data_IF_436629676746
#
_entry.id   IF_436629676746
#
_cell.length_a   1.000
_cell.length_b   1.000
_cell.length_c   1.000
_cell.angle_alpha   90.00
_cell.angle_beta   90.00
_cell.angle_gamma   90.00
#
_symmetry.space_group_name_H-M   'P 1'
#
loop_
_entity.id
_entity.type
_entity.pdbx_description
1 polymer ?
#
# COMPACT_ATOMS: atom_id res chain seq x y z
N UNK A 1 -12.83 -12.87 78.89
CA UNK A 1 -13.17 -12.16 77.85
C UNK A 1 -11.93 -11.87 76.72
N UNK A 2 -11.48 -12.25 76.41
CA UNK A 2 -10.95 -12.32 74.66
C UNK A 2 -11.05 -11.11 74.06
N UNK A 3 -10.49 -9.88 73.26
CA UNK A 3 -11.51 -9.11 72.58
C UNK A 3 -10.67 -9.49 71.39
N UNK A 4 -11.43 -9.34 70.16
CA UNK A 4 -11.49 -9.94 68.56
C UNK A 4 -10.77 -9.03 67.72
N UNK A 5 -10.04 -8.40 68.00
CA UNK A 5 -9.04 -7.23 67.31
C UNK A 5 -8.25 -7.25 65.99
N UNK A 6 -7.91 -8.82 65.93
CA UNK A 6 -7.19 -9.34 64.74
C UNK A 6 -8.04 -9.00 63.20
N UNK A 7 -9.43 -9.08 62.96
CA UNK A 7 -10.12 -9.17 62.20
C UNK A 7 -10.49 -7.46 61.36
N UNK A 8 -10.49 -7.15 62.03
CA UNK A 8 -10.54 -5.19 61.95
C UNK A 8 -9.28 -4.70 61.36
N UNK A 9 -8.21 -5.47 61.90
CA UNK A 9 -6.97 -4.41 60.91
C UNK A 9 -6.89 -5.33 59.57
N UNK A 10 -6.82 -6.52 59.21
CA UNK A 10 -7.29 -7.17 57.97
C UNK A 10 -8.01 -6.77 57.05
N UNK A 11 -8.94 -6.37 57.63
CA UNK A 11 -9.78 -5.54 56.41
C UNK A 11 -9.65 -4.24 56.15
N UNK A 12 -9.02 -3.39 56.73
CA UNK A 12 -8.15 -2.08 56.44
C UNK A 12 -7.44 -2.00 55.20
N UNK A 13 -6.69 -3.01 55.61
CA UNK A 13 -5.63 -3.11 54.91
C UNK A 13 -5.63 -4.00 53.66
N UNK A 14 -6.86 -4.69 53.46
CA UNK A 14 -7.62 -4.93 52.24
C UNK A 14 -7.80 -4.12 51.22
N UNK A 15 -8.65 -2.58 52.04
CA UNK A 15 -9.33 -2.03 50.85
C UNK A 15 -8.29 -0.92 51.12
N UNK A 16 -7.15 -0.73 52.17
CA UNK A 16 -5.84 0.20 51.38
C UNK A 16 -4.99 -0.22 50.18
N UNK A 17 -5.10 -1.46 50.11
CA UNK A 17 -4.51 -2.18 48.48
C UNK A 17 -5.17 -1.91 47.50
N UNK A 18 -6.78 -2.25 47.91
CA UNK A 18 -7.69 -2.31 46.53
C UNK A 18 -7.69 -0.64 46.00
N UNK A 19 -7.30 0.18 46.80
CA UNK A 19 -7.70 1.61 46.36
C UNK A 19 -6.33 2.40 45.77
N UNK A 20 -5.04 1.72 46.45
CA UNK A 20 -3.59 1.84 45.54
C UNK A 20 -3.91 1.14 44.06
N UNK A 21 -4.46 0.55 44.01
CA UNK A 21 -4.72 -0.40 42.49
C UNK A 21 -5.93 0.34 41.67
N UNK A 22 -6.28 0.74 42.06
CA UNK A 22 -7.51 1.67 41.48
C UNK A 22 -6.92 2.75 40.29
N UNK A 23 -5.85 3.28 40.42
CA UNK A 23 -5.32 4.61 39.82
C UNK A 23 -4.14 4.39 38.96
N UNK A 24 -3.69 2.66 38.19
CA UNK A 24 -2.95 2.56 37.46
C UNK A 24 -4.04 2.78 36.58
N UNK A 25 -3.44 4.08 35.19
CA UNK A 25 -4.12 3.79 34.03
C UNK A 25 -4.17 2.71 33.55
N UNK A 26 -5.39 2.07 33.14
CA UNK A 26 -5.43 0.98 31.66
C UNK A 26 -4.61 1.45 30.93
N UNK A 27 -3.71 1.06 30.48
CA UNK A 27 -3.14 1.41 29.10
C UNK A 27 -4.16 0.43 28.31
N UNK A 28 -4.74 1.16 28.08
CA UNK A 28 -6.05 0.60 26.95
C UNK A 28 -4.95 0.67 26.00
N UNK A 29 -4.84 -0.65 25.32
CA UNK A 29 -3.91 -0.90 24.15
C UNK A 29 -4.73 -0.28 22.81
N UNK A 30 -4.58 1.05 22.66
CA UNK A 30 -5.39 1.42 21.11
C UNK A 30 -4.73 0.84 19.91
N UNK A 31 -5.82 0.14 19.39
CA UNK A 31 -5.73 -0.44 18.06
C UNK A 31 -4.73 0.81 17.10
N UNK A 32 -3.84 0.38 16.29
CA UNK A 32 -3.33 1.28 15.80
C UNK A 32 -4.54 1.67 14.61
N UNK A 33 -4.61 3.16 14.24
CA UNK A 33 -5.56 3.47 12.96
C UNK A 33 -5.04 2.95 11.73
N UNK A 34 -5.85 2.73 10.82
CA UNK A 34 -5.91 2.53 9.46
C UNK A 34 -4.40 2.87 9.05
N UNK A 35 -4.28 4.37 9.15
CA UNK A 35 -3.86 5.30 8.34
C UNK A 35 -2.30 4.42 8.94
N UNK A 36 -1.54 4.43 10.57
CA UNK A 36 -0.55 4.09 11.27
C UNK A 36 -0.34 2.58 10.53
N UNK A 37 -1.33 1.72 10.32
CA UNK A 37 -1.30 0.20 9.63
C UNK A 37 -0.47 0.62 8.12
N UNK A 38 -1.01 1.29 7.21
CA UNK A 38 -0.63 1.31 6.50
C UNK A 38 0.76 2.22 5.98
N UNK A 39 0.72 3.10 7.16
CA UNK A 39 2.33 3.69 7.37
C UNK A 39 3.30 2.77 7.84
N UNK A 40 3.29 1.83 8.25
CA UNK A 40 4.24 0.89 9.23
C UNK A 40 4.42 -0.31 7.99
N UNK A 41 3.60 -0.31 7.19
CA UNK A 41 3.36 -1.29 6.36
C UNK A 41 4.45 -1.00 4.63
N UNK A 42 4.09 0.64 4.71
CA UNK A 42 4.52 0.85 3.69
C UNK A 42 6.79 1.34 4.01
N UNK A 43 6.76 1.39 5.70
CA UNK A 43 8.26 1.53 6.17
C UNK A 43 9.09 0.37 5.96
N UNK A 44 8.14 -0.79 6.20
CA UNK A 44 8.87 -1.77 6.33
C UNK A 44 9.14 -2.84 4.68
N UNK A 45 8.22 -2.05 3.99
CA UNK A 45 8.02 -2.40 2.75
C UNK A 45 9.61 -1.68 1.94
N UNK A 46 9.91 -0.33 2.63
CA UNK A 46 10.54 0.76 1.83
C UNK A 46 12.36 -0.09 2.59
N UNK A 47 12.49 -0.65 3.62
CA UNK A 47 13.22 -1.60 4.12
C UNK A 47 13.74 -2.26 3.43
N UNK A 48 13.00 -2.90 2.25
CA UNK A 48 13.17 -4.38 1.58
C UNK A 48 14.28 -3.90 0.35
N UNK A 49 15.44 -4.80 0.12
CA UNK A 49 16.24 -4.33 -0.82
C UNK A 49 15.81 -4.69 -2.18
N UNK A 50 14.84 -6.05 -2.02
CA UNK A 50 14.68 -6.84 -3.67
C UNK A 50 13.79 -7.48 -3.61
N UNK A 51 13.10 -7.03 -4.14
CA UNK A 51 11.50 -8.05 -4.28
C UNK A 51 10.67 -7.56 -5.54
N UNK A 52 9.57 -8.83 -5.42
CA UNK A 52 9.07 -9.12 -7.07
C UNK A 52 7.32 -8.81 -6.67
N UNK A 53 6.96 -8.10 -7.09
CA UNK A 53 5.43 -7.40 -7.52
C UNK A 53 4.48 -8.00 -8.90
N UNK A 54 3.28 -8.07 -8.77
CA UNK A 54 2.37 -8.22 -9.56
C UNK A 54 1.37 -6.97 -9.38
N UNK A 55 1.19 -6.16 -9.93
CA UNK A 55 -0.01 -5.14 -9.86
C UNK A 55 -1.21 -5.21 -10.59
N UNK A 56 -2.49 -5.29 -10.56
CA UNK A 56 -3.39 -4.87 -11.76
C UNK A 56 -4.33 -3.13 -11.33
N UNK A 57 -3.97 -2.98 -12.43
CA UNK A 57 -4.64 -1.48 -12.20
C UNK A 57 -5.85 -1.54 -13.15
N UNK A 58 -7.43 -1.06 -12.95
CA UNK A 58 -8.64 -1.03 -13.09
C UNK A 58 -8.67 0.85 -13.16
N UNK A 59 -8.41 1.52 -14.32
CA UNK A 59 -9.07 2.57 -14.51
C UNK A 59 -10.35 3.10 -14.77
N UNK A 60 -11.51 3.78 -14.23
CA UNK A 60 -12.85 3.79 -15.03
C UNK A 60 -12.93 5.57 -14.57
N UNK A 61 -13.47 5.60 -16.10
CA UNK A 61 -13.41 7.07 -16.90
C UNK A 61 -14.38 7.49 -17.13
N UNK A 62 -15.50 8.19 -15.87
CA UNK A 62 -16.03 8.71 -16.24
C UNK A 62 -17.01 9.92 -16.88
N UNK A 63 -17.62 10.14 -18.13
CA UNK A 63 -17.67 11.54 -18.96
C UNK A 63 -18.21 12.43 -17.97
N UNK A 64 -17.75 13.26 -18.04
CA UNK A 64 -18.28 15.16 -17.41
C UNK A 64 -19.53 14.96 -17.53
N UNK A 65 -20.95 15.74 -16.61
CA UNK A 65 -22.25 15.52 -16.58
C UNK A 65 -22.31 17.16 -17.76
N UNK A 66 -22.12 16.58 -19.04
CA UNK A 66 -22.44 17.71 -19.82
C UNK A 66 -23.38 17.89 -20.90
N UNK A 67 -23.85 18.28 -21.61
CA UNK A 67 -25.22 17.97 -23.02
C UNK A 67 -24.41 17.04 -23.76
N UNK A 68 -23.31 17.43 -24.24
CA UNK A 68 -22.08 17.44 -24.87
C UNK A 68 -22.11 15.69 -24.75
N UNK A 69 -22.24 15.13 -23.48
CA UNK A 69 -21.81 13.73 -23.53
C UNK A 69 -22.74 12.45 -23.36
N UNK A 70 -24.02 13.86 -23.36
CA UNK A 70 -25.62 12.37 -23.14
C UNK A 70 -25.22 11.30 -23.92
N UNK A 71 -25.62 10.36 -23.27
CA UNK A 71 -25.07 8.74 -24.05
C UNK A 71 -24.11 8.66 -24.43
N UNK A 72 -22.88 8.77 -23.70
CA UNK A 72 -21.71 8.41 -23.25
C UNK A 72 -21.81 7.31 -22.24
N UNK A 73 -20.96 6.17 -21.86
CA UNK A 73 -21.09 5.04 -21.33
C UNK A 73 -19.65 5.32 -20.44
N UNK A 74 -18.76 4.95 -19.12
CA UNK A 74 -17.86 4.76 -19.11
C UNK A 74 -17.34 3.82 -19.44
N UNK A 75 -15.77 4.37 -19.40
CA UNK A 75 -14.91 3.43 -20.12
C UNK A 75 -14.33 2.83 -19.40
N UNK A 76 -13.88 1.12 -18.83
CA UNK A 76 -13.11 0.47 -18.25
C UNK A 76 -11.38 0.22 -18.88
N UNK A 77 -10.41 0.59 -18.37
CA UNK A 77 -9.35 -0.06 -18.92
C UNK A 77 -8.82 -0.83 -17.83
N UNK A 78 -8.09 -1.71 -18.10
CA UNK A 78 -7.33 -2.93 -17.19
C UNK A 78 -5.89 -3.03 -17.51
N UNK A 79 -4.99 -2.81 -16.65
CA UNK A 79 -3.26 -2.62 -16.92
C UNK A 79 -2.79 -3.42 -15.84
N UNK A 80 -1.94 -4.30 -16.44
CA UNK A 80 -1.37 -5.53 -15.75
C UNK A 80 0.17 -5.16 -15.80
N UNK A 81 0.78 -5.25 -14.91
CA UNK A 81 2.38 -5.21 -14.31
C UNK A 81 2.66 -6.14 -13.83
N UNK A 82 3.66 -6.91 -14.23
CA UNK A 82 4.73 -7.69 -13.36
C UNK A 82 5.94 -7.55 -13.43
N UNK A 83 6.70 -6.99 -11.95
CA UNK A 83 8.48 -6.86 -12.16
C UNK A 83 9.15 -7.12 -10.71
N UNK A 84 10.43 -6.65 -10.81
CA UNK A 84 11.46 -7.06 -9.73
C UNK A 84 11.57 -5.48 -9.35
N UNK A 85 12.17 -5.28 -8.31
CA UNK A 85 12.98 -4.21 -7.82
C UNK A 85 14.03 -4.49 -7.22
N UNK A 86 15.25 -4.07 -7.10
CA UNK A 86 16.41 -4.11 -6.80
C UNK A 86 17.17 -2.47 -6.29
N UNK A 87 16.93 -2.38 -5.13
CA UNK A 87 17.23 -1.10 -4.51
C UNK A 87 19.14 -0.83 -4.70
N UNK A 88 19.57 -1.88 -4.13
CA UNK A 88 20.49 -2.06 -4.30
C UNK A 88 22.01 -1.52 -5.58
N UNK A 89 20.98 -2.28 -6.35
CA UNK A 89 21.60 -1.81 -8.14
C UNK A 89 20.80 -0.90 -9.27
N UNK A 90 20.28 0.25 -8.00
CA UNK A 90 19.33 1.02 -8.69
C UNK A 90 18.59 0.65 -9.55
N UNK A 91 17.77 -0.13 -9.92
CA UNK A 91 17.04 -1.42 -10.60
C UNK A 91 16.12 -1.66 -10.75
N UNK A 92 14.76 -1.89 -11.58
CA UNK A 92 13.93 -1.54 -11.51
C UNK A 92 13.59 -2.14 -12.98
N UNK A 93 12.70 -3.85 -13.07
CA UNK A 93 12.43 -4.03 -14.32
C UNK A 93 11.00 -4.85 -14.39
N UNK A 94 10.10 -4.69 -14.88
CA UNK A 94 8.87 -4.63 -15.08
C UNK A 94 8.36 -5.03 -16.90
N UNK A 95 7.06 -6.01 -17.55
CA UNK A 95 6.26 -5.92 -18.15
C UNK A 95 5.27 -5.51 -17.84
N UNK A 96 4.61 -4.68 -18.66
CA UNK A 96 2.97 -3.90 -18.82
C UNK A 96 2.49 -4.64 -19.71
N UNK A 97 1.29 -5.22 -19.43
CA UNK A 97 0.25 -5.48 -20.78
C UNK A 97 -0.90 -5.12 -20.30
N UNK A 98 -2.24 -4.95 -21.30
CA UNK A 98 -3.43 -4.49 -21.02
C UNK A 98 -4.26 -5.48 -21.57
N UNK A 99 -5.67 -5.92 -21.39
CA UNK A 99 -6.39 -7.18 -21.71
C UNK A 99 -6.85 -7.21 -23.39
N UNK A 100 -5.68 -6.26 -23.92
CA UNK A 100 -6.07 -5.87 -25.61
C UNK A 100 -4.42 -6.66 -26.30
N UNK A 101 -3.85 -6.99 -24.82
CA UNK A 101 -2.42 -7.64 -25.29
C UNK A 101 -2.41 -8.82 -24.60
N UNK A 102 -2.77 -10.25 -24.74
CA UNK A 102 -2.32 -11.54 -24.72
C UNK A 102 -2.21 -11.62 -23.21
N UNK A 103 -3.33 -12.02 -22.45
CA UNK A 103 -3.51 -11.82 -20.59
C UNK A 103 -2.47 -13.27 -20.51
N UNK A 104 -2.33 -14.24 -20.96
CA UNK A 104 -2.05 -15.57 -20.97
C UNK A 104 -0.40 -15.67 -21.33
N UNK A 105 0.32 -14.72 -22.27
CA UNK A 105 1.74 -15.05 -22.49
C UNK A 105 2.72 -14.15 -22.35
N UNK A 106 1.77 -12.33 -22.08
CA UNK A 106 3.01 -11.64 -22.00
C UNK A 106 3.27 -11.41 -22.95
N UNK A 107 3.25 -11.32 -24.56
CA UNK A 107 4.11 -11.84 -25.68
C UNK A 107 3.86 -10.14 -26.36
N UNK A 108 3.15 -9.52 -26.22
CA UNK A 108 2.70 -8.83 -26.69
C UNK A 108 2.53 -7.52 -25.73
N UNK A 109 3.50 -7.37 -24.30
CA UNK A 109 4.10 -6.52 -23.03
C UNK A 109 5.41 -5.70 -23.54
N UNK A 110 4.73 -4.75 -22.95
CA UNK A 110 5.86 -3.68 -22.93
C UNK A 110 6.69 -3.84 -21.94
N UNK A 111 8.16 -4.05 -22.55
CA UNK A 111 9.30 -4.52 -21.64
C UNK A 111 9.73 -3.50 -20.81
N UNK A 112 9.87 -2.88 -19.79
CA UNK A 112 10.20 -1.45 -19.27
C UNK A 112 11.42 -2.29 -17.85
N UNK A 113 12.34 -1.26 -18.11
CA UNK A 113 13.49 -1.14 -16.99
C UNK A 113 13.51 -0.04 -16.64
N UNK A 114 14.21 0.67 -15.42
CA UNK A 114 15.02 1.75 -14.86
C UNK A 114 16.08 1.47 -14.57
N UNK A 115 17.12 2.00 -14.55
CA UNK A 115 18.43 1.89 -14.06
C UNK A 115 19.03 3.10 -13.66
N UNK A 116 19.53 3.49 -12.75
CA UNK A 116 20.00 4.97 -12.50
C UNK A 116 19.74 5.90 -12.92
N UNK A 117 18.72 6.02 -12.49
CA UNK A 117 17.04 6.69 -13.14
C UNK A 117 17.08 6.70 -14.42
N UNK A 118 17.21 5.98 -15.28
CA UNK A 118 17.06 6.38 -16.53
C UNK A 118 16.38 4.82 -17.02
N UNK A 119 15.04 5.54 -17.74
CA UNK A 119 14.11 4.59 -18.31
C UNK A 119 14.45 4.11 -19.84
N UNK A 120 14.04 2.63 -19.62
CA UNK A 120 14.42 1.97 -21.18
C UNK A 120 13.24 1.19 -21.50
N UNK A 121 12.91 1.37 -22.71
CA UNK A 121 11.52 0.67 -22.91
C UNK A 121 11.64 -0.47 -24.21
N UNK A 122 11.41 -1.59 -24.33
CA UNK A 122 11.19 -2.39 -25.94
C UNK A 122 9.72 -3.18 -25.61
N UNK A 123 9.51 -3.19 -27.23
CA UNK A 123 8.05 -3.71 -27.55
C UNK A 123 8.14 -5.33 -27.25
N UNK A 124 9.25 -5.92 -27.47
CA UNK A 124 9.51 -7.38 -27.95
C UNK A 124 10.79 -7.94 -27.38
N UNK A 125 10.71 -9.10 -26.91
CA UNK A 125 12.71 -8.95 -26.71
C UNK A 125 13.70 -9.21 -27.99
N UNK A 126 12.77 -8.81 -28.86
CA UNK A 126 13.96 -9.36 -30.23
C UNK A 126 13.98 -7.87 -30.93
N UNK A 127 13.77 -6.18 -29.90
CA UNK A 127 13.90 -5.06 -30.25
C UNK A 127 14.62 -4.77 -29.17
N UNK A 128 15.81 -3.67 -29.88
CA UNK A 128 16.93 -2.80 -28.95
C UNK A 128 16.30 -2.25 -27.84
N UNK A 129 16.73 -2.35 -27.04
CA UNK A 129 15.84 -0.98 -25.42
C UNK A 129 16.14 0.12 -26.31
N UNK A 130 15.40 1.55 -26.05
CA UNK A 130 15.26 2.59 -26.39
C UNK A 130 15.15 3.24 -25.02
N UNK A 131 15.70 4.20 -24.82
CA UNK A 131 15.90 5.32 -23.97
C UNK A 131 14.23 5.61 -24.15
N UNK A 132 13.88 5.89 -22.81
CA UNK A 132 11.96 6.83 -22.92
C UNK A 132 12.86 8.19 -22.11
N UNK A 133 11.72 9.24 -22.43
CA UNK A 133 11.97 10.47 -21.71
C UNK A 133 11.80 10.54 -20.34
N UNK A 134 12.54 11.32 -19.58
CA UNK A 134 12.38 11.29 -18.28
C UNK A 134 11.09 11.55 -17.58
N UNK A 135 10.38 12.09 -18.28
CA UNK A 135 8.70 12.46 -17.38
C UNK A 135 8.21 10.68 -17.21
N UNK A 136 8.60 10.03 -18.11
CA UNK A 136 8.06 8.15 -17.95
C UNK A 136 8.75 8.26 -16.47
N UNK A 137 9.79 8.50 -15.73
CA UNK A 137 10.04 7.84 -14.39
C UNK A 137 8.97 8.60 -13.23
N UNK A 138 8.97 9.62 -13.89
CA UNK A 138 8.31 10.64 -12.49
C UNK A 138 6.83 9.79 -12.50
N UNK A 139 6.30 9.92 -13.30
CA UNK A 139 4.83 9.23 -13.51
C UNK A 139 4.58 8.01 -12.90
N UNK A 140 5.29 7.00 -13.10
CA UNK A 140 4.72 5.52 -12.40
C UNK A 140 5.84 5.27 -11.41
N UNK A 141 7.13 5.57 -10.91
CA UNK A 141 7.45 5.72 -10.13
C UNK A 141 8.81 6.69 -9.27
N UNK A 142 8.63 7.78 -8.73
CA UNK A 142 8.53 8.83 -8.14
C UNK A 142 9.99 8.29 -7.24
N UNK A 143 10.58 8.84 -6.89
CA UNK A 143 12.36 8.93 -6.54
C UNK A 143 12.52 6.93 -6.76
N UNK A 144 12.20 6.08 -7.81
CA UNK A 144 12.21 4.75 -7.68
C UNK A 144 11.32 3.67 -7.32
N UNK A 145 10.55 4.42 -6.90
CA UNK A 145 9.48 3.32 -5.02
C UNK A 145 7.95 3.66 -6.03
N UNK A 146 7.78 2.75 -6.86
CA UNK A 146 6.34 2.48 -6.87
C UNK A 146 4.98 2.46 -5.38
N UNK A 147 5.87 2.29 -4.33
CA UNK A 147 4.93 2.14 -3.52
C UNK A 147 4.52 3.61 -2.62
N UNK A 148 5.02 4.51 -3.06
CA UNK A 148 4.90 5.98 -2.65
C UNK A 148 3.59 6.40 -2.79
N UNK A 149 2.69 5.78 -3.38
CA UNK A 149 1.30 6.17 -3.54
C UNK A 149 0.88 5.69 -2.02
N UNK A 150 1.49 5.04 -0.88
CA UNK A 150 0.90 4.30 -0.02
C UNK A 150 1.17 5.76 0.88
N UNK A 151 2.42 6.19 0.91
CA UNK A 151 3.01 7.62 1.57
C UNK A 151 1.52 8.75 1.38
N UNK A 152 1.73 8.87 0.02
CA UNK A 152 0.13 9.73 -0.01
C UNK A 152 -1.13 9.51 -0.06
N UNK A 153 -1.36 8.58 0.77
CA UNK A 153 -2.73 7.66 0.95
C UNK A 153 -3.27 8.30 2.42
N UNK A 154 -4.77 9.38 2.00
CA UNK A 154 -5.47 9.75 3.32
C UNK A 154 -6.55 8.63 2.71
N UNK A 155 -7.70 9.48 3.94
CA UNK A 155 -8.77 8.70 4.43
C UNK A 155 -8.85 7.07 4.02
N UNK A 156 -7.62 6.45 4.93
CA UNK A 156 -8.06 4.97 4.73
C UNK A 156 -8.72 4.29 6.03
N UNK A 157 -9.30 3.55 5.13
CA UNK A 157 -10.52 2.52 5.30
C UNK A 157 -10.08 1.37 5.72
N UNK A 158 -10.33 0.48 6.67
CA UNK A 158 -10.20 -0.81 6.44
C UNK A 158 -11.12 -1.45 5.89
N UNK A 159 -11.40 -2.47 4.99
CA UNK A 159 -12.47 -2.88 4.37
C UNK A 159 -12.45 -4.34 4.14
N UNK A 160 -12.06 -5.17 4.96
CA UNK A 160 -11.91 -6.39 5.56
C UNK A 160 -10.85 -7.29 5.25
N UNK A 161 -10.47 -8.54 5.40
CA UNK A 161 -9.53 -9.24 5.14
C UNK A 161 -9.68 -9.99 3.56
N UNK A 162 -8.81 -10.50 3.56
CA UNK A 162 -8.36 -11.20 1.93
C UNK A 162 -7.25 -12.33 2.35
N UNK A 163 -7.72 -13.38 1.42
CA UNK A 163 -6.19 -14.45 1.42
C UNK A 163 -6.37 -14.69 -0.17
N UNK A 164 -4.68 -14.54 -0.37
CA UNK A 164 -4.69 -14.70 -1.75
C UNK A 164 -3.17 -15.28 -1.80
N UNK A 165 -2.78 -16.43 -3.17
CA UNK A 165 -1.61 -17.05 -2.94
C UNK A 165 -1.17 -17.80 -1.58
N UNK A 166 -2.01 -18.02 -0.58
CA UNK A 166 -2.02 -18.23 1.04
C UNK A 166 -1.66 -17.56 1.74
N UNK A 167 -1.64 -16.32 1.93
CA UNK A 167 -1.13 -15.03 2.08
C UNK A 167 -2.42 -14.26 2.60
N UNK A 168 -2.99 -14.40 4.03
CA UNK A 168 -3.94 -13.22 4.60
C UNK A 168 -3.42 -12.02 4.82
N UNK A 169 -4.05 -10.60 4.19
CA UNK A 169 -3.42 -9.17 4.36
C UNK A 169 -5.19 -8.78 4.66
N UNK A 170 -4.76 -7.23 5.51
CA UNK A 170 -6.29 -6.21 5.65
C UNK A 170 -6.22 -5.74 4.35
N UNK A 171 -7.33 -5.78 3.73
CA UNK A 171 -7.99 -4.56 2.63
C UNK A 171 -8.10 -3.42 3.22
N UNK A 172 -7.35 -2.35 2.40
CA UNK A 172 -7.66 -0.92 2.68
C UNK A 172 -8.50 -0.29 1.27
N UNK A 173 -9.01 1.09 1.65
CA UNK A 173 -9.74 1.71 0.90
C UNK A 173 -9.46 2.96 1.33
N UNK A 174 -8.39 4.08 0.42
CA UNK A 174 -8.12 5.05 0.47
C UNK A 174 -7.86 6.17 -0.37
N UNK A 175 -8.17 7.42 -0.22
CA UNK A 175 -7.81 8.45 -1.79
C UNK A 175 -6.06 8.75 -2.07
N UNK A 176 -5.67 8.98 -2.66
CA UNK A 176 -4.19 9.74 -3.36
C UNK A 176 -4.29 10.98 -3.31
N UNK A 177 -3.47 11.59 -2.93
CA UNK A 177 -3.23 12.65 -2.98
C UNK A 177 -2.34 13.17 -3.99
N UNK A 178 -2.66 13.75 -5.56
CA UNK A 178 -2.06 13.91 -6.25
C UNK A 178 -0.58 14.59 -6.10
N UNK A 179 -0.94 15.92 -5.33
CA UNK A 179 0.39 16.67 -5.13
C UNK A 179 1.48 15.67 -4.12
N UNK A 180 1.16 15.48 -3.63
CA UNK A 180 1.56 14.72 -2.42
C UNK A 180 2.51 13.12 -3.13
N UNK A 181 1.80 12.39 -3.78
CA UNK A 181 2.09 11.61 -4.88
C UNK A 181 3.52 11.97 -5.72
N UNK A 182 3.39 13.11 -6.14
CA UNK A 182 3.98 13.68 -7.51
C UNK A 182 5.24 14.41 -6.68
N UNK A 183 5.29 14.44 -5.49
CA UNK A 183 6.87 15.31 -4.66
C UNK A 183 7.49 14.31 -4.40
#
# INVERSE_FOLDING_TARGET
MKKNYRIGSLVLAIAAVLLLFSNSPLNIFSEPSAQSEINAAWEKASGIAVYKHSTTVIQTTHPTEKLENVGLSSITKRLYFKGETNKVENMMAFKLWSDSGNVLNGKNGLDLKVKDDVAFGRMSPDHDWAELDDDFTEIFAPNNDHLTYLRAAENVQKIGQETRAGITFTRYNFDVDGVEFAT
#
